data_IF_659008932779
#
_entry.id   IF_659008932779
#
_cell.length_a   1.000
_cell.length_b   1.000
_cell.length_c   1.000
_cell.angle_alpha   90.00
_cell.angle_beta   90.00
_cell.angle_gamma   90.00
#
_symmetry.space_group_name_H-M   'P 1'
#
loop_
_entity.id
_entity.type
_entity.pdbx_description
1 polymer ?
#
# COMPACT_ATOMS: atom_id res chain seq x y z
N UNK A 1 9.47 5.51 2.09
CA UNK A 1 8.59 4.94 3.50
C UNK A 1 7.76 4.02 2.95
N UNK A 2 7.39 3.16 4.02
CA UNK A 2 5.98 2.24 4.03
C UNK A 2 4.91 2.59 4.56
N UNK A 3 3.98 2.48 4.22
CA UNK A 3 2.74 2.67 4.18
C UNK A 3 1.67 1.58 4.47
N UNK A 4 1.82 0.64 5.46
CA UNK A 4 0.86 -0.53 5.52
C UNK A 4 -0.44 -0.57 6.41
N UNK A 5 -1.09 -1.46 6.44
CA UNK A 5 -2.11 -1.62 8.03
C UNK A 5 -3.32 -2.00 7.54
N UNK A 6 -4.59 -2.53 8.23
CA UNK A 6 -5.36 -3.05 7.72
C UNK A 6 -6.87 -1.89 6.42
N UNK A 7 -7.27 -2.60 5.63
CA UNK A 7 -7.87 -1.38 4.57
C UNK A 7 -8.95 -0.53 5.33
N UNK A 8 -8.84 0.85 4.88
CA UNK A 8 -9.76 1.36 5.19
C UNK A 8 -9.31 2.09 6.29
N UNK A 9 -7.79 1.68 7.09
CA UNK A 9 -7.46 2.27 8.22
C UNK A 9 -6.91 4.23 7.55
N UNK A 10 -6.77 4.57 6.44
CA UNK A 10 -6.48 5.25 6.03
C UNK A 10 -5.13 6.03 5.16
N UNK A 11 -4.53 5.18 5.27
CA UNK A 11 -3.02 4.49 4.45
C UNK A 11 -3.31 5.82 3.16
N UNK A 12 -3.78 5.51 2.64
CA UNK A 12 -3.86 6.27 0.84
C UNK A 12 -4.41 7.76 1.46
N UNK A 13 -5.17 7.85 2.24
CA UNK A 13 -5.55 9.31 2.35
C UNK A 13 -4.41 10.04 3.31
N UNK A 14 -3.66 9.55 4.11
CA UNK A 14 -2.72 9.70 4.40
C UNK A 14 -1.57 10.44 3.25
N UNK A 15 -1.38 9.31 2.28
CA UNK A 15 -0.21 9.21 1.08
C UNK A 15 -0.59 10.45 0.82
N UNK A 16 -1.92 10.58 -0.19
CA UNK A 16 -1.60 11.89 -0.28
C UNK A 16 -2.21 13.10 0.25
N UNK A 17 -1.82 13.17 1.29
CA UNK A 17 -1.90 14.67 2.13
C UNK A 17 -0.34 15.06 2.39
N UNK A 18 0.32 13.83 2.52
CA UNK A 18 1.85 14.04 2.67
C UNK A 18 2.54 14.45 0.93
N UNK A 19 1.73 13.76 -0.18
CA UNK A 19 2.07 14.09 -1.71
C UNK A 19 1.59 15.60 -1.46
N UNK A 20 0.54 16.05 -1.38
CA UNK A 20 0.12 17.34 -1.25
C UNK A 20 0.49 18.04 -0.91
N UNK A 21 1.34 18.08 0.63
CA UNK A 21 1.70 18.86 1.42
C UNK A 21 3.55 19.58 0.77
N UNK A 22 4.01 18.07 0.59
CA UNK A 22 5.40 17.91 0.32
C UNK A 22 5.29 17.64 -1.04
N UNK A 23 5.10 17.40 -2.53
CA UNK A 23 5.43 16.97 -3.27
C UNK A 23 5.58 15.37 -3.32
N UNK A 24 6.11 14.93 -2.24
CA UNK A 24 6.26 13.51 -2.50
C UNK A 24 5.81 12.38 -3.34
N UNK A 25 6.38 11.77 -4.44
CA UNK A 25 5.91 10.70 -4.96
C UNK A 25 4.79 9.58 -4.22
N UNK A 26 3.77 8.92 -5.11
CA UNK A 26 3.31 8.12 -4.28
C UNK A 26 2.78 6.64 -4.93
N UNK A 27 3.42 5.46 -4.73
CA UNK A 27 3.60 4.22 -5.34
C UNK A 27 2.42 3.72 -4.88
N UNK A 28 1.47 3.15 -5.37
CA UNK A 28 0.68 2.53 -5.05
C UNK A 28 0.81 0.82 -5.40
N UNK A 29 1.26 0.41 -4.26
CA UNK A 29 1.70 -1.34 -4.23
C UNK A 29 0.27 -2.00 -4.52
N UNK A 30 -0.91 -1.63 -4.34
CA UNK A 30 -2.32 -2.35 -5.11
C UNK A 30 -1.95 -2.36 -6.43
N UNK A 31 -1.07 -1.53 -7.41
CA UNK A 31 -1.06 -1.56 -8.75
C UNK A 31 0.06 -3.05 -9.38
N UNK A 32 0.41 -3.48 -8.13
CA UNK A 32 1.61 -4.67 -8.68
C UNK A 32 0.65 -5.96 -8.55
N UNK A 33 -0.46 -6.29 -8.57
CA UNK A 33 -0.80 -7.02 -8.43
C UNK A 33 -1.57 -7.84 -9.91
N UNK A 34 -1.26 -9.29 -9.34
CA UNK A 34 -1.62 -10.35 -10.86
C UNK A 34 -2.59 -9.81 -11.39
N UNK A 35 -3.08 -9.87 -12.70
CA UNK A 35 -4.00 -10.22 -13.13
C UNK A 35 -5.39 -11.51 -13.56
N UNK A 36 -6.51 -10.97 -13.22
CA UNK A 36 -7.36 -11.92 -13.07
C UNK A 36 -7.19 -13.60 -13.93
N UNK A 37 -6.04 -13.95 -14.75
CA UNK A 37 -5.76 -14.75 -16.37
C UNK A 37 -4.58 -14.99 -15.78
N UNK A 38 -3.63 -14.32 -14.65
CA UNK A 38 -2.43 -15.27 -14.66
C UNK A 38 -2.59 -16.56 -13.60
N UNK A 39 -1.33 -17.13 -14.71
CA UNK A 39 -1.49 -18.71 -13.80
C UNK A 39 -1.19 -18.99 -12.82
N UNK A 40 -0.34 -18.03 -12.16
CA UNK A 40 0.13 -17.95 -11.05
C UNK A 40 -0.43 -17.12 -9.41
N UNK A 41 -1.72 -16.88 -10.35
CA UNK A 41 -2.44 -16.36 -8.79
C UNK A 41 -3.19 -17.27 -8.13
N UNK A 42 -2.77 -17.07 -6.64
CA UNK A 42 -3.67 -18.33 -5.78
C UNK A 42 -5.25 -18.03 -5.89
N UNK A 43 -5.31 -19.03 -5.92
CA UNK A 43 -6.59 -20.04 -5.38
C UNK A 43 -7.25 -20.52 -4.17
N UNK A 44 -8.31 -19.94 -3.52
CA UNK A 44 -8.55 -20.73 -2.62
C UNK A 44 -9.29 -21.69 -2.91
N UNK A 45 -9.77 -22.67 -1.46
CA UNK A 45 -9.95 -23.90 -1.64
C UNK A 45 -10.91 -24.08 -2.64
N UNK A 46 -11.54 -23.19 -2.74
CA UNK A 46 -12.81 -23.55 -3.81
C UNK A 46 -12.68 -22.79 -4.72
N UNK A 47 -11.38 -22.95 -5.60
CA UNK A 47 -11.35 -22.25 -6.71
C UNK A 47 -10.85 -20.90 -7.31
N UNK A 48 -11.76 -20.08 -6.28
CA UNK A 48 -11.71 -18.54 -6.55
C UNK A 48 -10.75 -17.65 -6.56
N UNK A 49 -10.46 -16.55 -7.22
CA UNK A 49 -9.13 -16.66 -6.75
C UNK A 49 -8.36 -15.46 -5.45
N UNK A 50 -7.79 -15.65 -4.63
CA UNK A 50 -7.25 -15.32 -3.73
C UNK A 50 -6.27 -14.20 -3.49
N UNK A 51 -6.71 -13.46 -3.40
CA UNK A 51 -6.56 -11.62 -3.65
C UNK A 51 -5.58 -11.04 -2.38
N UNK A 52 -5.72 -11.95 -1.33
CA UNK A 52 -5.00 -11.36 0.22
C UNK A 52 -4.29 -12.68 0.19
N UNK A 53 -3.48 -13.40 -0.43
CA UNK A 53 -2.61 -14.20 -0.12
C UNK A 53 -1.20 -13.40 -0.61
N UNK A 54 0.10 -14.28 -0.23
CA UNK A 54 0.95 -12.96 -0.63
C UNK A 54 1.50 -13.24 -1.95
N UNK A 55 1.42 -14.18 -2.72
CA UNK A 55 1.53 -14.80 -3.99
C UNK A 55 0.78 -13.70 -5.33
N UNK A 56 -0.61 -13.10 -4.58
CA UNK A 56 -1.63 -12.64 -5.14
C UNK A 56 -0.59 -10.94 -6.14
N UNK A 57 0.12 -10.74 -5.95
CA UNK A 57 0.91 -9.35 -6.21
C UNK A 57 2.35 -9.97 -6.38
N UNK A 58 3.29 -8.88 -7.74
CA UNK A 58 4.33 -8.89 -7.26
C UNK A 58 5.54 -8.31 -6.76
N UNK A 59 5.42 -8.48 -5.65
CA UNK A 59 6.88 -7.81 -4.65
C UNK A 59 8.01 -8.01 -5.66
N UNK A 60 8.59 -8.32 -6.35
CA UNK A 60 9.95 -8.13 -6.81
C UNK A 60 9.98 -6.76 -7.82
N UNK A 61 8.62 -6.52 -8.60
CA UNK A 61 8.64 -5.13 -9.64
C UNK A 61 8.25 -4.12 -9.10
N UNK A 62 7.74 -4.39 -7.65
CA UNK A 62 7.35 -3.34 -6.69
C UNK A 62 8.54 -2.75 -6.35
N UNK A 63 9.44 -4.15 -5.56
CA UNK A 63 10.96 -3.46 -4.86
C UNK A 63 11.86 -2.93 -6.02
N UNK A 64 11.67 -3.26 -7.71
CA UNK A 64 12.49 -2.84 -8.51
C UNK A 64 12.07 -1.14 -8.53
N UNK A 65 10.70 -0.89 -8.72
CA UNK A 65 10.35 0.32 -9.33
C UNK A 65 10.12 1.57 -8.20
N UNK A 66 10.58 0.65 -6.79
CA UNK A 66 10.90 1.81 -5.91
C UNK A 66 12.41 2.12 -5.87
N UNK A 67 13.31 1.18 -6.04
CA UNK A 67 14.60 1.42 -5.88
C UNK A 67 14.82 2.47 -7.70
N UNK A 68 14.39 1.84 -8.55
CA UNK A 68 14.35 2.97 -9.71
C UNK A 68 14.00 4.23 -9.55
N UNK A 69 12.92 4.45 -8.76
CA UNK A 69 12.12 6.08 -8.99
C UNK A 69 13.44 6.58 -7.81
N UNK A 70 14.00 5.44 -6.52
CA UNK A 70 14.86 6.61 -5.66
C UNK A 70 16.65 7.07 -6.67
N UNK A 71 16.75 5.79 -7.40
CA UNK A 71 18.26 5.58 -8.16
C UNK A 71 18.45 6.60 -9.51
N UNK A 72 16.76 6.84 -10.28
CA UNK A 72 16.99 7.18 -11.81
C UNK A 72 16.14 8.61 -11.68
N UNK A 73 15.63 9.00 -10.32
CA UNK A 73 14.74 9.72 -9.84
C UNK A 73 13.72 9.55 -10.84
N UNK A 74 13.03 8.74 -11.83
CA UNK A 74 11.65 8.11 -12.51
C UNK A 74 11.19 6.67 -12.89
N UNK A 75 10.48 6.14 -13.28
CA UNK A 75 10.45 5.37 -13.12
C UNK A 75 8.63 5.16 -13.92
N UNK A 76 8.21 4.17 -14.74
CA UNK A 76 6.60 3.86 -15.38
C UNK A 76 6.48 2.50 -14.92
N UNK A 77 5.28 2.37 -13.69
CA UNK A 77 4.49 1.15 -13.35
C UNK A 77 2.78 1.31 -13.92
N UNK A 78 2.68 0.32 -13.35
CA UNK A 78 1.59 -0.12 -14.32
C UNK A 78 -0.02 0.46 -13.38
N UNK A 79 -0.80 0.93 -13.87
CA UNK A 79 -2.29 1.12 -13.00
C UNK A 79 -3.11 0.28 -13.43
N UNK A 80 -3.73 -0.62 -12.14
CA UNK A 80 -4.44 -1.35 -12.07
C UNK A 80 -5.89 -1.27 -11.90
N UNK A 81 -7.03 -1.60 -12.28
CA UNK A 81 -8.02 -1.84 -12.23
C UNK A 81 -8.58 -3.04 -11.31
N UNK A 82 -8.47 -2.49 -10.13
CA UNK A 82 -9.78 -3.69 -9.02
C UNK A 82 -10.94 -4.48 -9.41
N UNK A 83 -11.82 -3.41 -10.41
CA UNK A 83 -13.13 -3.86 -10.61
C UNK A 83 -12.85 -4.77 -11.69
N UNK A 84 -11.98 -4.70 -12.66
CA UNK A 84 -11.58 -5.48 -14.05
C UNK A 84 -10.42 -6.56 -13.80
N UNK A 85 -9.68 -6.47 -12.30
CA UNK A 85 -8.70 -7.53 -11.92
C UNK A 85 -7.65 -7.57 -12.93
N UNK A 86 -6.96 -6.42 -13.54
CA UNK A 86 -6.36 -6.05 -14.72
C UNK A 86 -5.61 -4.70 -14.91
N UNK A 87 -4.31 -4.96 -15.71
CA UNK A 87 -3.68 -3.42 -15.61
C UNK A 87 -4.66 -2.96 -16.70
N UNK A 88 -4.62 -1.83 -16.59
CA UNK A 88 -5.36 -0.83 -17.54
C UNK A 88 -4.59 0.06 -18.42
N UNK A 89 -3.05 0.50 -17.77
CA UNK A 89 -2.54 1.16 -18.17
C UNK A 89 -0.93 1.59 -17.51
N UNK A 90 -0.36 2.51 -17.65
CA UNK A 90 1.01 2.51 -17.14
C UNK A 90 0.84 4.35 -16.81
N UNK A 91 1.83 4.27 -15.74
CA UNK A 91 1.88 5.96 -15.47
C UNK A 91 3.28 5.98 -14.60
N UNK A 92 4.17 7.47 -15.02
CA UNK A 92 5.42 7.39 -15.14
C UNK A 92 5.35 8.75 -13.37
N UNK A 93 6.40 8.03 -12.69
CA UNK A 93 6.30 9.12 -11.50
C UNK A 93 7.85 9.52 -11.39
N UNK A 94 7.79 10.95 -10.77
CA UNK A 94 9.07 11.17 -10.78
C UNK A 94 9.00 11.54 -9.11
N UNK A 95 10.85 11.79 -9.06
CA UNK A 95 11.14 12.29 -7.33
C UNK A 95 12.24 12.95 -7.65
N UNK A 96 11.83 14.21 -6.79
CA UNK A 96 12.86 14.80 -6.54
C UNK A 96 14.25 14.23 -5.69
N UNK A 97 15.36 15.38 -5.88
CA UNK A 97 16.30 15.25 -5.50
C UNK A 97 16.68 14.70 -3.65
N UNK A 98 15.38 15.75 -2.87
CA UNK A 98 14.77 15.63 -1.39
C UNK A 98 13.99 14.63 -0.99
N UNK A 99 12.94 14.16 -2.14
CA UNK A 99 11.78 13.45 -1.34
C UNK A 99 11.77 12.47 -1.14
N UNK A 100 10.71 12.21 -0.25
CA UNK A 100 10.90 10.68 0.22
C UNK A 100 9.82 9.67 -0.46
N UNK A 101 10.31 9.02 -1.45
CA UNK A 101 8.97 8.44 -1.91
C UNK A 101 7.90 7.75 -0.88
N UNK A 102 6.77 7.42 -0.79
CA UNK A 102 5.49 6.59 -0.27
C UNK A 102 4.83 5.92 -1.01
N UNK A 103 5.54 4.87 -0.52
CA UNK A 103 4.84 3.09 -0.87
C UNK A 103 3.60 2.82 0.32
N UNK A 104 2.44 2.50 -0.38
CA UNK A 104 1.51 2.20 0.30
C UNK A 104 0.57 1.27 -0.42
N UNK A 105 0.02 0.08 0.95
CA UNK A 105 -0.43 -0.86 0.27
C UNK A 105 -0.57 -1.85 1.17
N UNK A 106 -1.57 -2.96 1.46
CA UNK A 106 -2.12 -3.62 2.15
C UNK A 106 -0.53 -4.82 2.27
N UNK A 107 0.09 -4.89 1.11
CA UNK A 107 1.75 -5.99 2.06
C UNK A 107 2.72 -5.31 1.68
N UNK A 108 2.46 -3.57 1.85
CA UNK A 108 3.99 -2.57 2.08
C UNK A 108 4.56 -3.29 3.51
N UNK A 109 4.07 -3.87 4.27
CA UNK A 109 5.04 -4.63 5.20
C UNK A 109 6.19 -5.63 4.99
N UNK A 110 5.60 -6.12 4.10
CA UNK A 110 6.53 -7.26 3.59
C UNK A 110 7.46 -6.64 2.46
N UNK A 111 7.94 -5.33 2.09
CA UNK A 111 8.98 -4.92 1.44
C UNK A 111 9.86 -4.25 2.43
N UNK A 112 9.36 -4.66 3.87
CA UNK A 112 10.11 -3.51 4.80
C UNK A 112 11.72 -4.43 5.06
N UNK A 113 11.79 -5.64 4.89
CA UNK A 113 13.46 -6.17 5.19
C UNK A 113 13.94 -6.13 3.73
N UNK A 114 13.68 -6.09 2.10
CA UNK A 114 13.72 -6.40 1.48
C UNK A 114 14.51 -4.83 1.03
N UNK A 115 13.76 -3.67 1.59
CA UNK A 115 14.04 -2.51 1.02
C UNK A 115 15.21 -1.77 2.10
N UNK A 116 14.97 -2.57 3.40
CA UNK A 116 16.45 -2.08 4.64
C UNK A 116 17.44 -3.13 3.77
N UNK A 117 17.70 -4.02 3.30
CA UNK A 117 19.04 -5.19 3.03
C UNK A 117 19.12 -3.51 1.94
N UNK A 118 18.29 -3.34 1.13
CA UNK A 118 19.18 -2.08 -0.11
C UNK A 118 19.15 -1.05 0.43
N UNK A 119 19.20 -0.60 2.00
CA UNK A 119 19.40 0.90 2.59
C UNK A 119 18.27 1.68 2.00
N UNK A 120 17.02 1.36 1.33
CA UNK A 120 16.10 2.27 0.73
C UNK A 120 14.61 2.36 2.00
N UNK A 121 14.81 1.71 2.42
CA UNK A 121 13.94 1.82 4.00
C UNK A 121 14.68 3.23 4.62
N UNK A 122 13.65 4.76 4.61
CA UNK A 122 13.57 5.56 5.82
C UNK A 122 12.90 5.11 6.84
N UNK A 123 11.70 4.79 6.60
CA UNK A 123 10.86 4.06 8.06
C UNK A 123 9.35 3.45 6.95
N UNK A 124 8.97 2.54 8.42
CA UNK A 124 7.65 2.03 7.97
C UNK A 124 6.43 1.65 8.66
N UNK A 125 5.52 2.50 8.59
CA UNK A 125 4.47 2.69 9.40
C UNK A 125 3.52 1.50 9.13
N UNK A 126 2.13 1.64 10.13
CA UNK A 126 1.41 0.46 10.06
C UNK A 126 0.37 1.18 10.78
N UNK A 127 -0.17 2.22 9.57
CA UNK A 127 -1.40 2.93 9.94
C UNK A 127 -2.62 2.73 10.62
N UNK A 128 -2.81 2.85 11.69
CA UNK A 128 -3.80 2.21 12.52
C UNK A 128 -4.68 2.81 13.54
N UNK A 129 -6.16 2.85 13.35
CA UNK A 129 -7.40 4.12 13.85
C UNK A 129 -8.21 2.49 14.23
N UNK A 130 -9.22 3.19 15.14
CA UNK A 130 -10.40 2.50 15.71
C UNK A 130 -10.99 1.41 14.75
N UNK A 131 -10.85 0.09 14.98
CA UNK A 131 -11.41 -0.79 13.96
C UNK A 131 -12.81 -0.65 13.91
N UNK A 132 -13.71 -0.11 14.62
CA UNK A 132 -15.46 -0.07 13.88
C UNK A 132 -15.15 1.33 12.82
N UNK A 133 -14.62 2.07 13.18
CA UNK A 133 -14.44 3.39 12.36
C UNK A 133 -13.77 3.01 11.27
N UNK A 134 -13.07 2.01 11.03
CA UNK A 134 -12.37 1.62 9.76
C UNK A 134 -13.32 0.53 9.00
N UNK A 135 -13.93 -0.03 9.52
CA UNK A 135 -14.81 -1.00 9.08
C UNK A 135 -16.43 -0.06 8.46
N UNK A 136 -16.28 0.68 9.55
CA UNK A 136 -17.75 1.84 8.64
C UNK A 136 -16.83 2.36 6.99
N UNK A 137 -15.71 3.23 7.15
CA UNK A 137 -15.34 3.96 6.23
C UNK A 137 -15.29 3.21 5.11
N UNK A 138 -15.19 1.69 5.11
CA UNK A 138 -14.41 0.68 4.33
C UNK A 138 -16.01 0.30 3.62
N UNK A 139 -17.23 0.11 4.20
CA UNK A 139 -18.63 -0.18 4.16
C UNK A 139 -18.98 0.40 2.96
N UNK A 140 -19.13 1.73 3.87
CA UNK A 140 -19.46 3.34 3.18
C UNK A 140 -18.89 3.34 1.67
N UNK A 141 -17.14 3.09 1.03
CA UNK A 141 -16.59 3.35 0.56
C UNK A 141 -17.20 2.38 -0.58
N UNK A 142 -17.40 1.10 -0.37
CA UNK A 142 -17.61 -0.16 -1.21
C UNK A 142 -18.83 -0.25 -1.63
N UNK A 143 -19.78 0.35 -1.09
CA UNK A 143 -21.30 0.64 -1.10
C UNK A 143 -21.35 1.96 -2.19
N UNK A 144 -20.70 2.96 -1.92
CA UNK A 144 -20.27 3.98 -2.74
C UNK A 144 -19.83 3.48 -4.16
N UNK A 145 -19.15 2.81 -4.47
CA UNK A 145 -18.84 2.17 -5.31
C UNK A 145 -19.54 1.06 -6.10
N UNK A 146 -20.62 0.74 -5.83
CA UNK A 146 -21.04 -0.16 -5.74
C UNK A 146 -20.36 -1.91 -6.35
N UNK A 147 -19.25 -1.92 -5.98
CA UNK A 147 -18.98 -3.07 -5.85
C UNK A 147 -19.10 -4.65 -5.57
N UNK A 148 -20.09 -5.00 -4.73
CA UNK A 148 -20.98 -5.55 -4.73
C UNK A 148 -22.19 -5.39 -3.99
N UNK A 149 -23.06 -6.50 -3.56
CA UNK A 149 -24.48 -6.24 -3.17
C UNK A 149 -24.10 -6.05 -1.71
N UNK A 150 -24.87 -5.06 -0.89
CA UNK A 150 -24.73 -5.07 0.54
C UNK A 150 -24.63 -5.95 1.34
N UNK A 151 -25.28 -7.34 1.08
CA UNK A 151 -24.91 -8.36 2.35
C UNK A 151 -23.92 -9.11 2.26
N UNK A 152 -22.96 -9.07 1.18
CA UNK A 152 -21.98 -9.62 0.52
C UNK A 152 -20.70 -8.73 1.16
N UNK A 153 -21.19 -7.18 1.63
CA UNK A 153 -20.32 -6.20 1.83
C UNK A 153 -20.54 -6.22 3.24
N UNK A 154 -21.61 -6.85 4.01
CA UNK A 154 -21.29 -6.59 5.52
C UNK A 154 -20.91 -8.07 5.72
N UNK A 155 -20.68 -8.96 4.81
CA UNK A 155 -20.58 -10.55 5.39
C UNK A 155 -18.77 -10.12 5.66
N UNK A 156 -17.95 -9.77 4.31
CA UNK A 156 -17.24 -9.66 4.30
C UNK A 156 -16.36 -8.41 5.45
N UNK A 157 -17.01 -7.42 5.37
CA UNK A 157 -16.88 -6.23 6.43
C UNK A 157 -16.60 -6.70 7.94
N UNK A 158 -17.44 -7.61 8.21
CA UNK A 158 -17.10 -8.49 9.22
C UNK A 158 -15.96 -9.30 9.79
N UNK A 159 -15.87 -10.21 8.17
CA UNK A 159 -14.61 -10.97 8.34
C UNK A 159 -13.41 -10.02 8.16
N UNK A 160 -13.39 -8.92 7.62
CA UNK A 160 -12.00 -7.77 7.50
C UNK A 160 -12.05 -7.67 9.05
N UNK A 161 -12.99 -7.06 9.36
CA UNK A 161 -12.81 -6.72 11.14
C UNK A 161 -12.27 -7.56 12.22
N UNK A 162 -12.97 -8.77 11.76
CA UNK A 162 -12.32 -10.32 12.81
C UNK A 162 -10.76 -10.29 12.24
N UNK A 163 -10.25 -9.78 10.90
CA UNK A 163 -8.65 -9.85 10.45
C UNK A 163 -8.01 -9.04 10.92
N UNK A 164 -8.12 -8.07 10.90
CA UNK A 164 -7.75 -6.64 11.54
C UNK A 164 -6.65 -6.94 12.43
N UNK A 165 -6.71 -7.76 13.76
CA UNK A 165 -5.13 -7.74 14.65
C UNK A 165 -4.26 -8.56 14.11
N UNK A 166 -4.91 -9.25 13.14
CA UNK A 166 -3.94 -10.32 12.66
C UNK A 166 -3.08 -9.40 11.63
N UNK A 167 -3.35 -8.60 10.56
CA UNK A 167 -3.20 -7.66 9.90
C UNK A 167 -2.02 -6.92 10.29
N UNK A 168 -2.50 -6.23 11.50
CA UNK A 168 -1.61 -5.64 12.40
C UNK A 168 -0.50 -6.49 13.20
N UNK A 169 -0.32 -7.40 13.52
CA UNK A 169 0.41 -8.02 14.00
C UNK A 169 1.94 -8.50 12.85
N UNK A 170 0.93 -9.02 11.80
CA UNK A 170 1.68 -9.17 10.38
C UNK A 170 2.92 -8.39 10.45
N UNK A 171 2.01 -6.78 10.18
CA UNK A 171 2.91 -5.67 9.97
C UNK A 171 4.00 -5.25 10.99
N UNK A 172 3.76 -5.55 12.21
CA UNK A 172 4.51 -5.76 13.10
C UNK A 172 5.77 -6.51 13.38
N UNK A 173 5.31 -7.82 12.98
CA UNK A 173 6.28 -8.51 12.81
C UNK A 173 7.60 -8.45 11.92
N UNK A 174 6.78 -8.07 10.78
CA UNK A 174 7.75 -7.28 9.72
C UNK A 174 9.15 -6.01 10.09
N UNK A 175 8.48 -5.58 11.00
CA UNK A 175 9.19 -4.36 11.82
C UNK A 175 8.51 -2.88 11.16
N UNK A 176 7.43 -2.37 11.29
CA UNK A 176 6.58 -1.55 11.01
C UNK A 176 5.89 -1.53 12.25
N UNK A 177 6.03 0.12 12.50
CA UNK A 177 5.57 0.88 13.63
C UNK A 177 4.05 0.95 13.62
N UNK A 178 3.38 0.80 14.50
CA UNK A 178 2.35 1.33 14.79
C UNK A 178 1.87 2.87 14.95
N UNK A 179 1.03 3.57 13.85
CA UNK A 179 0.91 4.84 14.62
C UNK A 179 -0.72 4.96 13.87
N UNK A 180 -1.42 6.21 14.56
CA UNK A 180 -2.66 6.91 14.31
C UNK A 180 -2.14 7.65 13.11
N UNK A 181 -2.95 7.80 12.15
CA UNK A 181 -3.15 9.03 10.56
C UNK A 181 -2.42 10.56 11.13
N UNK A 182 -3.02 10.89 12.30
CA UNK A 182 -2.56 12.34 12.12
C UNK A 182 -1.82 12.59 13.22
N UNK A 183 -1.67 11.35 14.04
CA UNK A 183 0.15 11.68 14.77
C UNK A 183 1.19 11.11 13.19
N UNK A 184 1.33 10.42 12.14
CA UNK A 184 1.77 10.06 11.40
C UNK A 184 2.33 11.34 10.45
N UNK A 185 1.11 11.99 9.99
CA UNK A 185 0.92 12.88 9.49
C UNK A 185 2.07 14.47 10.28
N UNK A 186 1.70 14.53 11.17
CA UNK A 186 2.60 15.34 12.29
C UNK A 186 4.09 14.97 12.58
N UNK A 187 4.57 14.07 12.46
CA UNK A 187 5.82 13.38 12.90
C UNK A 187 6.28 13.62 11.01
N UNK A 188 5.57 13.24 9.89
CA UNK A 188 5.61 13.06 8.96
C UNK A 188 6.69 14.95 8.10
N UNK A 189 5.23 15.49 8.31
CA UNK A 189 5.26 16.63 7.95
C UNK A 189 6.63 18.02 8.35
N UNK A 190 6.93 17.45 10.18
CA UNK A 190 8.14 17.72 10.63
C UNK A 190 9.47 17.18 9.93
N UNK A 191 9.73 16.23 9.07
CA UNK A 191 10.96 15.62 8.58
C UNK A 191 11.53 16.60 7.69
N UNK A 192 13.13 17.21 8.13
CA UNK A 192 14.12 17.68 6.80
C UNK A 192 13.77 16.66 5.56
N UNK A 193 13.81 17.31 4.63
CA UNK A 193 14.14 16.85 3.10
C UNK A 193 15.20 16.21 3.12
N UNK A 194 15.07 14.62 2.87
CA UNK A 194 16.39 13.78 2.82
C UNK A 194 17.09 13.90 1.02
N UNK A 195 18.04 14.82 1.19
CA UNK A 195 18.60 13.69 0.21
C UNK A 195 19.16 12.91 -0.65
N UNK A 196 18.22 12.95 -1.61
CA UNK A 196 18.54 11.59 -2.29
C UNK A 196 19.66 11.31 -2.45
N UNK A 197 20.54 9.81 -2.74
CA UNK A 197 22.50 9.77 -3.16
C UNK A 197 22.11 10.72 -4.51
N UNK A 198 23.08 11.36 -4.59
CA UNK A 198 23.17 11.78 -6.15
C UNK A 198 23.84 10.65 -7.02
N UNK A 199 22.98 10.41 -8.02
CA UNK A 199 23.55 9.83 -9.55
C UNK A 199 24.75 9.55 -9.99
N UNK A 200 25.79 9.03 -9.47
CA UNK A 200 27.13 8.72 -9.87
C UNK A 200 27.64 8.28 -11.13
#
# INVERSE_FOLDING_TARGET
MLLTGPSGAGKSRLAERLSSAHGWPVVRLDDFYREHDDPHLPRSPIGIPDWDHEDSWHADAAVEALRRLVDDGRVEVPVYDIGASAITGRQVLTAGPHDYVLAEGLFAGRLVEPLRAQGLLADALCVRQNRFLTAARRFTRDLAERRKPPHILVRRGLALLRDEPRVVAEAQAHGARCIHPRQAESELAGLPARALPSAR
#
